data_IF_888543674754
#
_entry.id   IF_888543674754
#
_cell.length_a   1.000
_cell.length_b   1.000
_cell.length_c   1.000
_cell.angle_alpha   90.00
_cell.angle_beta   90.00
_cell.angle_gamma   90.00
#
_symmetry.space_group_name_H-M   'P 1'
#
loop_
_entity.id
_entity.type
_entity.pdbx_description
1 polymer ?
#
# COMPACT_ATOMS: atom_id res chain seq x y z
N UNK A 1 30.60 -46.62 -0.96
CA UNK A 1 29.53 -46.44 -1.05
C UNK A 1 28.37 -47.22 -0.91
N UNK A 2 27.39 -47.00 -0.06
CA UNK A 2 26.62 -48.02 0.84
C UNK A 2 25.84 -48.56 -0.17
N UNK A 3 24.98 -49.68 -0.94
CA UNK A 3 24.00 -50.02 -2.15
C UNK A 3 22.75 -48.96 -1.89
N UNK A 4 22.31 -48.72 -0.61
CA UNK A 4 20.89 -47.97 -0.65
C UNK A 4 21.39 -46.65 -1.12
N UNK A 5 22.10 -46.07 -0.99
CA UNK A 5 22.36 -44.66 -1.47
C UNK A 5 22.49 -44.46 -3.08
N UNK A 6 22.92 -45.58 -3.37
CA UNK A 6 23.00 -45.65 -4.73
C UNK A 6 21.66 -45.87 -5.69
N UNK A 7 20.48 -46.79 -4.86
CA UNK A 7 19.37 -46.86 -5.45
C UNK A 7 18.46 -45.45 -4.43
N UNK A 8 18.68 -44.52 -3.74
CA UNK A 8 17.72 -43.42 -3.20
C UNK A 8 17.87 -42.56 -3.96
N UNK A 9 19.36 -42.70 -4.58
CA UNK A 9 19.37 -41.29 -5.78
C UNK A 9 19.41 -41.75 -6.61
N UNK A 10 19.02 -42.84 -7.45
CA UNK A 10 18.40 -42.92 -8.48
C UNK A 10 16.75 -43.10 -8.90
N UNK A 11 16.20 -43.63 -7.43
CA UNK A 11 15.06 -43.06 -7.31
C UNK A 11 14.64 -41.59 -7.31
N UNK A 12 15.34 -40.86 -6.37
CA UNK A 12 15.06 -39.15 -6.52
C UNK A 12 14.95 -38.64 -7.95
N UNK A 13 16.02 -39.34 -8.71
CA UNK A 13 16.19 -38.24 -10.08
C UNK A 13 15.40 -38.89 -10.87
N UNK A 14 14.93 -40.17 -10.98
CA UNK A 14 13.54 -40.56 -11.67
C UNK A 14 12.66 -40.14 -11.67
N UNK A 15 12.15 -40.08 -10.11
CA UNK A 15 10.89 -39.01 -9.44
C UNK A 15 11.27 -37.55 -10.21
N UNK A 16 11.74 -37.43 -10.04
CA UNK A 16 12.49 -35.83 -10.22
C UNK A 16 12.36 -35.61 -12.07
N UNK A 17 12.32 -36.93 -12.86
CA UNK A 17 12.52 -36.56 -14.59
C UNK A 17 10.78 -36.67 -14.99
N UNK A 18 9.87 -37.57 -13.80
CA UNK A 18 8.68 -37.15 -13.91
C UNK A 18 7.70 -36.23 -13.57
N UNK A 19 7.88 -35.51 -14.34
CA UNK A 19 7.32 -33.61 -14.52
C UNK A 19 5.73 -34.14 -14.25
N UNK A 20 5.22 -35.10 -14.29
CA UNK A 20 3.33 -35.26 -14.45
C UNK A 20 3.10 -35.47 -13.00
N UNK A 21 3.98 -36.54 -12.50
CA UNK A 21 3.86 -37.11 -11.15
C UNK A 21 4.23 -35.56 -10.15
N UNK A 22 5.37 -35.09 -10.21
CA UNK A 22 5.64 -33.95 -9.69
C UNK A 22 4.72 -33.07 -9.67
N UNK A 23 4.05 -32.46 -10.54
CA UNK A 23 3.07 -31.48 -11.25
C UNK A 23 1.73 -31.69 -10.40
N UNK A 24 1.22 -33.11 -10.54
CA UNK A 24 0.24 -33.60 -9.85
C UNK A 24 0.53 -33.84 -8.03
N UNK A 25 1.45 -33.90 -7.72
CA UNK A 25 1.51 -34.14 -6.33
C UNK A 25 2.14 -32.07 -5.38
N UNK A 26 2.19 -31.41 -6.51
CA UNK A 26 2.93 -30.02 -5.85
C UNK A 26 2.01 -29.01 -6.75
N UNK A 27 0.78 -29.49 -7.73
CA UNK A 27 0.39 -28.25 -7.89
C UNK A 27 -0.93 -27.68 -6.88
N UNK A 28 -1.36 -28.42 -5.98
CA UNK A 28 -2.24 -28.08 -4.72
C UNK A 28 -1.78 -27.84 -3.74
N UNK A 29 -0.42 -28.16 -3.35
CA UNK A 29 0.21 -27.36 -2.01
C UNK A 29 0.62 -26.42 -2.33
N UNK A 30 1.84 -25.80 -3.29
CA UNK A 30 2.18 -24.76 -4.25
C UNK A 30 0.81 -24.02 -4.00
N UNK A 31 -0.67 -24.14 -4.95
CA UNK A 31 -1.25 -22.94 -5.57
C UNK A 31 -1.65 -22.24 -4.23
N UNK A 32 -2.11 -22.97 -3.04
CA UNK A 32 -2.41 -22.23 -1.90
C UNK A 32 -1.93 -21.24 -1.26
N UNK A 33 -0.25 -21.56 -0.82
CA UNK A 33 0.21 -20.43 -0.61
C UNK A 33 0.49 -19.23 -1.56
N UNK A 34 0.81 -19.68 -2.86
CA UNK A 34 0.91 -18.47 -3.73
C UNK A 34 -0.62 -17.78 -4.04
N UNK A 35 -1.46 -18.24 -3.67
CA UNK A 35 -2.70 -17.79 -4.02
C UNK A 35 -3.16 -16.55 -3.06
N UNK A 36 -2.94 -17.33 -1.96
CA UNK A 36 -2.68 -16.22 -0.48
C UNK A 36 -1.61 -15.22 -0.44
N UNK A 37 -0.77 -15.63 -0.92
CA UNK A 37 0.17 -14.67 -0.83
C UNK A 37 -0.03 -13.78 -1.90
N UNK A 38 -0.35 -13.74 -3.16
CA UNK A 38 -1.34 -12.67 -4.01
C UNK A 38 -2.34 -12.18 -3.30
N UNK A 39 -3.17 -12.36 -3.07
CA UNK A 39 -4.06 -11.89 -2.25
C UNK A 39 -3.95 -10.79 -1.11
N UNK A 40 -3.20 -11.54 -0.26
CA UNK A 40 -2.32 -10.69 0.52
C UNK A 40 -1.75 -9.42 0.31
N UNK A 41 -0.63 -9.56 -0.67
CA UNK A 41 0.07 -8.50 -0.87
C UNK A 41 -1.05 -7.10 -2.09
N UNK A 42 -1.82 -7.85 -3.02
CA UNK A 42 -3.21 -6.99 -3.59
C UNK A 42 -3.68 -6.37 -2.56
N UNK A 43 -4.35 -6.98 -1.47
CA UNK A 43 -4.99 -6.23 -0.26
C UNK A 43 -4.18 -5.12 -0.17
N UNK A 44 -2.85 -5.33 0.65
CA UNK A 44 -2.37 -4.36 0.71
C UNK A 44 -1.68 -3.39 -0.27
N UNK A 45 -1.42 -3.35 -1.21
CA UNK A 45 -1.10 -2.40 -2.18
C UNK A 45 -2.86 -1.68 -2.53
N UNK A 46 -3.96 -2.45 -2.59
CA UNK A 46 -5.60 -1.43 -2.79
C UNK A 46 -5.21 -0.71 -1.65
N UNK A 47 -5.06 -0.68 -0.34
CA UNK A 47 -4.80 -0.26 0.66
C UNK A 47 -3.79 0.87 0.99
N UNK A 48 -2.38 0.75 0.04
CA UNK A 48 -1.64 1.24 0.44
C UNK A 48 -1.77 2.54 -0.76
N UNK A 49 -1.98 2.38 -1.74
CA UNK A 49 -2.28 2.86 -2.65
C UNK A 49 -3.08 4.48 -2.30
N UNK A 50 -3.19 4.15 -1.28
CA UNK A 50 -3.18 6.03 -0.73
C UNK A 50 -1.86 6.54 -0.49
N UNK A 51 -0.82 6.01 -1.56
CA UNK A 51 0.37 6.45 -1.19
C UNK A 51 0.49 8.60 -1.24
N UNK A 52 0.76 9.41 -0.56
CA UNK A 52 1.05 10.18 -0.41
C UNK A 52 -0.47 10.90 -0.16
N UNK A 53 -1.30 11.03 0.63
CA UNK A 53 -2.41 12.01 0.96
C UNK A 53 -1.64 13.00 1.09
N UNK A 54 -1.96 14.19 -0.49
CA UNK A 54 -1.33 15.31 -0.21
C UNK A 54 -2.52 16.03 0.53
N UNK A 55 -2.84 16.51 1.74
CA UNK A 55 -3.82 17.28 2.17
C UNK A 55 -3.84 18.78 1.25
N UNK A 56 -4.48 19.13 0.73
CA UNK A 56 -4.17 20.46 0.40
C UNK A 56 -5.03 21.38 1.60
N UNK A 57 -4.33 22.39 1.63
CA UNK A 57 -4.34 23.50 3.07
C UNK A 57 -4.87 24.97 2.63
N UNK A 58 -6.06 25.65 3.06
CA UNK A 58 -6.05 27.08 2.63
C UNK A 58 -5.75 27.05 4.15
N UNK A 59 -5.03 28.56 3.77
CA UNK A 59 -4.04 29.13 5.35
C UNK A 59 -3.55 28.71 5.73
N UNK A 60 -2.21 27.93 5.29
CA UNK A 60 -1.06 27.05 5.88
C UNK A 60 -0.03 28.20 6.29
N UNK A 61 -0.22 29.86 5.62
CA UNK A 61 0.42 30.67 6.80
C UNK A 61 -0.40 30.84 8.00
N UNK A 62 -1.57 30.58 8.36
CA UNK A 62 -2.08 31.09 9.82
C UNK A 62 -1.32 30.60 10.42
N UNK A 63 -0.94 29.13 10.16
CA UNK A 63 -0.41 27.95 11.55
C UNK A 63 0.73 27.85 11.19
N UNK A 64 1.59 28.13 10.81
CA UNK A 64 3.08 27.64 10.24
C UNK A 64 4.00 26.22 11.28
N UNK A 65 3.56 26.41 12.22
CA UNK A 65 4.12 25.62 13.59
C UNK A 65 2.97 24.15 13.57
N UNK A 66 1.67 24.67 13.38
CA UNK A 66 0.92 23.47 13.19
C UNK A 66 1.31 22.52 12.23
N UNK A 67 1.42 23.52 10.74
CA UNK A 67 2.02 22.50 9.50
C UNK A 67 3.30 21.69 9.62
N UNK A 68 4.47 22.32 10.50
CA UNK A 68 5.54 21.89 11.22
C UNK A 68 5.42 20.39 11.82
N UNK A 69 4.71 20.65 12.95
CA UNK A 69 4.25 19.54 13.75
C UNK A 69 3.49 18.39 12.94
N UNK A 70 2.58 18.59 11.93
CA UNK A 70 1.81 17.53 11.29
C UNK A 70 2.91 16.81 9.98
N UNK A 71 3.61 17.46 9.45
CA UNK A 71 4.86 17.28 8.54
C UNK A 71 5.64 16.37 9.35
N UNK A 72 6.14 16.67 10.72
CA UNK A 72 6.80 15.58 11.40
C UNK A 72 6.04 14.33 11.41
N UNK A 73 5.09 14.29 11.41
CA UNK A 73 4.15 13.02 11.57
C UNK A 73 3.99 12.17 10.51
N UNK A 74 4.85 12.86 9.29
CA UNK A 74 4.63 11.97 8.13
C UNK A 74 3.71 12.33 6.98
N UNK A 75 2.68 13.62 7.45
CA UNK A 75 1.72 14.15 6.74
C UNK A 75 2.75 14.81 5.07
N UNK A 76 1.64 15.43 4.34
CA UNK A 76 2.85 16.03 3.56
C UNK A 76 1.41 17.35 3.18
N UNK A 77 2.02 18.28 2.78
CA UNK A 77 0.61 19.61 2.22
C UNK A 77 1.38 20.15 1.00
N UNK A 78 0.12 20.28 0.62
CA UNK A 78 -0.49 21.40 -0.64
C UNK A 78 -1.10 22.57 -0.73
N UNK A 79 -0.72 23.31 -1.20
CA UNK A 79 -1.67 24.22 -0.86
C UNK A 79 -2.52 24.37 -2.63
N UNK A 80 -3.97 24.76 -1.72
CA UNK A 80 -5.10 24.92 -2.45
C UNK A 80 -4.99 25.96 -4.02
N UNK A 81 -5.23 25.43 -4.67
CA UNK A 81 -5.54 26.83 -5.54
C UNK A 81 -6.88 27.51 -5.73
N UNK A 82 -7.85 27.02 -4.96
CA UNK A 82 -8.91 27.67 -4.87
C UNK A 82 -8.63 28.77 -3.58
N UNK A 83 -9.07 30.16 -3.00
CA UNK A 83 -9.07 30.96 -1.61
C UNK A 83 -10.42 31.05 -1.28
N UNK A 84 -11.66 30.57 -1.40
CA UNK A 84 -12.80 30.37 -0.76
C UNK A 84 -13.25 28.93 -0.34
N UNK A 85 -14.23 28.68 0.74
CA UNK A 85 -14.65 27.56 1.29
C UNK A 85 -15.72 27.04 0.52
N UNK A 86 -16.54 27.94 -0.03
CA UNK A 86 -17.02 27.59 -1.16
C UNK A 86 -16.79 26.07 -2.89
N UNK A 87 -15.23 26.54 -2.97
CA UNK A 87 -14.71 26.09 -3.43
C UNK A 87 -13.81 24.87 -3.53
N UNK A 88 -13.60 24.91 -1.80
CA UNK A 88 -13.25 23.81 -1.42
C UNK A 88 -14.50 22.72 -0.88
N UNK A 89 -15.61 23.18 -0.25
CA UNK A 89 -16.51 22.45 -0.24
C UNK A 89 -17.14 21.63 -1.66
N UNK A 90 -17.07 22.10 -2.89
CA UNK A 90 -17.17 21.97 -4.42
C UNK A 90 -16.40 20.95 -4.59
N UNK A 91 -14.63 21.41 -4.56
CA UNK A 91 -13.98 20.15 -4.74
C UNK A 91 -14.02 18.70 -4.00
N UNK A 92 -14.50 18.96 -2.57
CA UNK A 92 -14.56 17.83 -2.23
C UNK A 92 -15.81 17.12 -2.33
N UNK A 93 -17.12 18.00 -2.55
CA UNK A 93 -18.37 17.12 -2.86
C UNK A 93 -18.26 16.52 -4.00
N UNK A 94 -17.86 17.00 -4.92
CA UNK A 94 -16.84 16.31 -6.72
C UNK A 94 -16.36 15.63 -6.33
N UNK A 95 -15.41 15.10 -5.48
CA UNK A 95 -14.13 14.09 -5.31
C UNK A 95 -13.24 14.33 -5.97
N UNK A 96 -12.74 15.39 -6.25
CA UNK A 96 -12.02 16.18 -6.77
C UNK A 96 -10.49 16.37 -5.58
N UNK A 97 -10.87 16.50 -5.11
CA UNK A 97 -10.05 16.40 -3.25
C UNK A 97 -10.86 15.67 -2.47
N UNK A 98 -9.87 14.67 -2.05
CA UNK A 98 -10.44 13.81 -0.75
C UNK A 98 -10.22 14.13 0.54
N UNK A 99 -9.60 15.50 1.02
CA UNK A 99 -9.79 15.96 2.41
C UNK A 99 -8.75 17.88 1.70
N UNK A 100 -9.83 18.69 2.38
CA UNK A 100 -8.70 20.25 2.15
C UNK A 100 -8.96 20.77 3.72
N UNK A 101 -7.98 21.09 4.77
CA UNK A 101 -7.48 21.45 5.71
C UNK A 101 -7.61 23.06 5.83
N UNK A 102 -8.64 23.92 6.14
CA UNK A 102 -9.04 25.43 6.36
C UNK A 102 -8.70 26.08 7.47
N UNK A 103 -7.38 26.56 7.76
CA UNK A 103 -6.96 27.17 8.49
C UNK A 103 -7.46 28.31 8.70
N UNK A 104 -8.37 29.06 9.61
CA UNK A 104 -8.69 30.34 9.72
C UNK A 104 -7.77 31.49 10.16
N UNK A 105 -7.42 32.72 9.62
CA UNK A 105 -6.89 33.98 9.75
C UNK A 105 -6.87 33.97 11.44
N UNK A 106 -7.62 33.54 12.55
CA UNK A 106 -7.80 33.94 13.60
C UNK A 106 -7.46 32.37 14.33
N UNK A 107 -6.68 32.05 13.91
CA UNK A 107 -6.00 30.45 14.58
C UNK A 107 -5.10 31.08 15.60
N UNK A 108 -5.43 30.56 16.71
CA UNK A 108 -4.29 31.01 17.68
C UNK A 108 -4.08 29.56 18.61
N UNK A 109 -2.71 28.92 17.84
CA UNK A 109 -2.21 27.76 18.50
C UNK A 109 -2.49 28.00 20.24
N UNK A 110 -2.73 27.26 20.86
CA UNK A 110 -2.59 27.22 22.44
C UNK A 110 -1.80 25.70 22.77
#
# INVERSE_FOLDING_TARGET
MKGYQVVFRKEVLDGLRDKRALMSALIFPLLAPFLVLFLVTTMIDMRTSDDDLQIAVIGADNAPHLIDWLEEKGLKFREFGGNAEEDAETAVSHQLEEMILIIPPAFTGQ
#
